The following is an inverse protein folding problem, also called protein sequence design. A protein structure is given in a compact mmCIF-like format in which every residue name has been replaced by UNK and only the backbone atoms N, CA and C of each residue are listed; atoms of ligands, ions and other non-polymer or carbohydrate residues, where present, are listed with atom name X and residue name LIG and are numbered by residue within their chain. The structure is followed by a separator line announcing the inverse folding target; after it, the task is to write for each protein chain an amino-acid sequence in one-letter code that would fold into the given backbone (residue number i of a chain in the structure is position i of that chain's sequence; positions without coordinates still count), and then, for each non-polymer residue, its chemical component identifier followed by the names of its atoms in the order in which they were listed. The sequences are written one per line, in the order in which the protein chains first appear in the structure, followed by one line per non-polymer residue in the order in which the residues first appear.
data_IF_687429143189
#
_entry.id   IF_687429143189
#
_cell.length_a   1.000
_cell.length_b   1.000
_cell.length_c   1.000
_cell.angle_alpha   90.00
_cell.angle_beta   90.00
_cell.angle_gamma   90.00
#
_symmetry.space_group_name_H-M   'P 1'
#
loop_
_entity.id
_entity.type
_entity.pdbx_description
1 polymer ?
#
# COMPACT_ATOMS: atom_id res chain seq x y z
N UNK A 1 -7.14 31.91 0.61
CA UNK A 1 -7.75 30.71 -0.41
C UNK A 1 -8.86 29.83 0.10
N UNK A 2 -10.37 29.87 -0.55
CA UNK A 2 -10.98 28.89 0.83
C UNK A 2 -10.43 27.68 1.28
N UNK A 3 -10.85 26.93 1.81
CA UNK A 3 -10.21 25.89 2.89
C UNK A 3 -10.18 24.58 1.93
N UNK A 4 -11.62 24.55 1.18
CA UNK A 4 -11.76 23.58 0.05
C UNK A 4 -10.79 23.25 -1.09
N UNK A 5 -10.09 24.57 -1.79
CA UNK A 5 -9.43 24.79 -2.68
C UNK A 5 -7.96 24.49 -1.92
N UNK A 6 -7.57 25.03 -1.19
CA UNK A 6 -6.73 24.72 -0.12
C UNK A 6 -6.18 23.07 0.17
N UNK A 7 -7.55 22.29 0.43
CA UNK A 7 -7.34 20.83 0.80
C UNK A 7 -6.74 19.92 -0.81
N UNK A 8 -7.42 20.67 -1.09
CA UNK A 8 -7.82 19.85 -2.62
C UNK A 8 -6.46 20.36 -3.78
N UNK A 9 -5.60 21.72 -3.17
CA UNK A 9 -4.64 21.57 -3.87
C UNK A 9 -3.20 20.99 -3.22
N UNK A 10 -3.18 20.96 -1.70
CA UNK A 10 -2.44 20.13 -1.07
C UNK A 10 -2.64 18.65 -0.85
N UNK A 11 -3.74 17.78 -1.50
CA UNK A 11 -3.81 16.95 -1.80
C UNK A 11 -3.38 16.50 -3.21
N UNK A 12 -3.89 17.18 -4.09
CA UNK A 12 -3.18 16.86 -5.44
C UNK A 12 -1.66 16.79 -5.81
N UNK A 13 -0.88 17.92 -4.46
CA UNK A 13 0.75 17.88 -4.91
C UNK A 13 1.27 16.46 -4.02
N UNK A 14 0.24 16.44 -2.73
CA UNK A 14 0.70 15.02 -1.87
C UNK A 14 0.51 13.87 -3.40
N UNK A 15 -0.72 13.73 -3.64
CA UNK A 15 -0.95 12.74 -4.47
C UNK A 15 0.27 12.34 -5.79
N UNK A 16 0.93 13.19 -6.44
CA UNK A 16 2.15 13.48 -6.86
C UNK A 16 3.20 13.31 -6.23
N UNK A 17 3.61 13.02 -5.31
CA UNK A 17 4.42 13.33 -4.27
C UNK A 17 4.55 11.84 -3.39
N UNK A 18 3.79 10.61 -3.92
CA UNK A 18 3.01 10.12 -2.81
C UNK A 18 3.69 8.51 -2.84
N UNK A 19 5.14 8.78 -3.29
CA UNK A 19 5.80 7.66 -3.34
C UNK A 19 7.04 7.99 -2.10
N UNK A 20 6.89 9.01 -1.73
CA UNK A 20 8.22 10.24 -1.33
C UNK A 20 7.92 9.86 0.31
N UNK A 21 7.01 10.15 0.38
CA UNK A 21 6.63 10.14 1.96
C UNK A 21 6.73 9.11 2.83
N UNK A 22 6.38 7.74 2.40
CA UNK A 22 6.76 6.50 2.99
C UNK A 22 8.00 6.37 3.29
N UNK A 23 8.70 6.76 2.75
CA UNK A 23 10.49 6.32 2.56
C UNK A 23 10.69 7.42 3.99
N UNK A 24 10.26 8.83 4.20
CA UNK A 24 10.17 9.36 5.49
C UNK A 24 10.07 8.47 6.76
N UNK A 25 9.04 7.76 6.56
CA UNK A 25 8.40 7.52 7.99
C UNK A 25 9.17 6.25 7.80
N UNK A 26 9.55 5.42 7.15
CA UNK A 26 10.30 4.11 6.64
C UNK A 26 11.69 4.28 7.53
N UNK A 27 12.45 5.65 7.19
CA UNK A 27 13.32 6.13 8.01
C UNK A 27 13.06 6.36 9.00
N UNK A 28 12.40 6.71 9.78
CA UNK A 28 12.10 7.02 10.93
C UNK A 28 12.19 5.68 11.79
N UNK A 29 11.08 4.81 11.19
CA UNK A 29 10.63 3.52 11.68
C UNK A 29 12.57 2.67 11.83
N UNK A 30 12.93 2.75 11.09
CA UNK A 30 14.79 2.17 11.50
C UNK A 30 15.14 3.02 12.40
N UNK A 31 15.23 4.46 12.57
CA UNK A 31 16.46 4.85 13.63
C UNK A 31 15.44 4.61 15.21
N UNK A 32 14.00 4.56 15.12
CA UNK A 32 13.45 3.96 16.22
C UNK A 32 13.53 2.57 16.43
N UNK A 33 13.74 2.06 15.18
CA UNK A 33 13.97 0.32 15.76
C UNK A 33 15.69 0.15 16.21
N UNK A 34 16.47 1.15 15.55
CA UNK A 34 17.70 1.09 16.40
C UNK A 34 17.96 0.62 17.71
N UNK A 35 17.30 1.89 18.46
CA UNK A 35 17.15 1.97 19.48
C UNK A 35 16.32 0.88 20.29
N UNK A 36 15.46 0.39 19.77
CA UNK A 36 14.57 -0.62 20.49
C UNK A 36 15.34 -1.93 20.72
N UNK A 37 16.17 -2.20 19.37
CA UNK A 37 17.56 -3.22 19.28
C UNK A 37 18.40 -3.39 20.64
N UNK A 38 19.10 -2.39 20.56
CA UNK A 38 20.04 -1.75 21.85
C UNK A 38 19.51 -1.96 23.38
N UNK A 39 17.94 -1.44 23.44
CA UNK A 39 16.94 -1.73 24.54
C UNK A 39 16.79 -3.34 24.47
N UNK A 40 17.11 -3.93 24.04
CA UNK A 40 17.02 -5.45 24.20
C UNK A 40 15.40 -6.26 23.59
N UNK A 41 14.94 -5.43 23.03
CA UNK A 41 13.66 -5.57 22.07
C UNK A 41 13.80 -5.43 21.12
N UNK A 42 13.72 -7.59 20.77
CA UNK A 42 13.53 -7.95 19.55
C UNK A 42 12.80 -8.71 19.11
N UNK A 43 11.92 -8.30 18.00
CA UNK A 43 11.03 -8.54 17.30
C UNK A 43 10.87 -10.04 16.44
N UNK A 44 12.32 -9.80 16.07
CA UNK A 44 12.55 -11.41 15.36
C UNK A 44 12.38 -12.49 16.49
N UNK A 45 12.52 -11.90 17.83
CA UNK A 45 13.18 -12.95 18.65
C UNK A 45 11.51 -13.21 19.30
N UNK A 46 10.68 -12.22 19.49
CA UNK A 46 9.47 -12.41 20.35
C UNK A 46 8.49 -12.83 19.02
N UNK A 47 8.42 -12.94 18.10
CA UNK A 47 7.24 -13.33 16.75
C UNK A 47 6.50 -12.09 16.74
N UNK A 48 6.64 -10.91 17.24
CA UNK A 48 5.93 -9.93 16.88
C UNK A 48 6.19 -9.63 15.16
N UNK A 49 7.60 -10.01 14.62
CA UNK A 49 8.09 -9.87 13.22
C UNK A 49 6.41 -10.57 12.49
N UNK A 50 6.14 -10.94 12.86
CA UNK A 50 5.24 -12.23 12.18
C UNK A 50 3.84 -11.57 12.34
N UNK A 51 3.47 -11.33 13.38
CA UNK A 51 2.12 -10.11 13.39
C UNK A 51 2.10 -9.41 12.24
N UNK A 52 3.50 -8.30 12.66
CA UNK A 52 3.98 -6.91 11.55
C UNK A 52 3.61 -7.38 9.85
N UNK A 53 4.23 -8.82 9.58
CA UNK A 53 4.21 -9.34 8.76
C UNK A 53 2.96 -9.71 7.91
N UNK A 54 2.52 -10.29 8.99
CA UNK A 54 0.91 -10.45 8.67
C UNK A 54 -0.13 -9.19 7.98
N UNK A 55 0.16 -8.57 9.03
CA UNK A 55 -0.36 -7.04 8.62
C UNK A 55 0.10 -6.25 7.42
N UNK A 56 1.08 -6.88 7.29
CA UNK A 56 1.65 -5.82 6.00
C UNK A 56 0.91 -7.01 4.26
N UNK A 57 1.03 -8.40 4.76
CA UNK A 57 0.49 -9.73 3.94
C UNK A 57 -1.32 -8.80 3.52
N UNK A 58 -1.86 -8.64 4.91
CA UNK A 58 -3.70 -8.38 4.58
C UNK A 58 -3.55 -7.32 3.62
N UNK A 59 -2.62 -5.77 3.77
CA UNK A 59 -2.62 -4.75 3.31
C UNK A 59 -2.50 -5.09 1.98
N UNK A 60 -1.20 -5.89 1.54
CA UNK A 60 -1.12 -6.33 -0.14
C UNK A 60 -2.46 -7.43 -0.31
N UNK A 61 -2.98 -8.23 0.04
CA UNK A 61 -4.12 -8.69 -0.15
C UNK A 61 -4.95 -8.02 -0.70
N UNK A 62 -5.25 -6.80 -0.26
CA UNK A 62 -6.63 -5.66 -0.06
C UNK A 62 -5.88 -5.61 -1.67
N UNK A 63 -4.61 -5.07 -2.01
CA UNK A 63 -3.80 -4.41 -2.90
C UNK A 63 -4.65 -5.08 -3.95
N UNK A 64 -4.48 -6.64 -3.89
CA UNK A 64 -4.42 -7.46 -5.06
C UNK A 64 -5.61 -7.54 -5.86
N UNK A 65 -6.43 -8.23 -4.29
CA UNK A 65 -7.92 -8.14 -4.63
C UNK A 65 -8.70 -6.74 -5.39
N UNK A 66 -8.39 -5.65 -5.22
CA UNK A 66 -8.85 -4.40 -5.77
C UNK A 66 -8.46 -4.16 -7.08
N UNK A 67 -6.58 -4.46 -7.44
CA UNK A 67 -6.16 -3.99 -8.56
C UNK A 67 -6.58 -5.42 -9.64
N UNK A 68 -6.67 -6.82 -9.00
CA UNK A 68 -6.99 -7.92 -9.86
C UNK A 68 -9.00 -7.23 -10.49
N UNK A 69 -9.49 -6.93 -10.00
CA UNK A 69 -11.20 -6.78 -10.02
C UNK A 69 -11.28 -5.03 -10.42
N UNK A 70 -9.99 -4.52 -10.69
CA UNK A 70 -10.36 -2.92 -11.39
C UNK A 70 -10.67 -2.69 -13.01
N UNK A 71 -11.56 -2.21 -13.39
CA UNK A 71 -11.30 -1.65 -15.15
C UNK A 71 -10.12 -0.93 -15.38
N UNK A 72 -9.84 -1.22 -16.80
CA UNK A 72 -8.49 -0.39 -17.46
C UNK A 72 -8.82 1.70 -16.95
N UNK A 73 -7.59 1.82 -16.89
CA UNK A 73 -7.48 3.32 -16.43
C UNK A 73 -8.20 3.78 -15.29
N UNK A 74 -8.35 2.61 -14.23
CA UNK A 74 -9.04 3.02 -12.88
C UNK A 74 -7.85 2.51 -11.78
N UNK A 75 -7.44 2.87 -11.03
CA UNK A 75 -6.52 2.27 -10.05
C UNK A 75 -4.97 1.94 -10.22
N UNK A 76 -4.76 3.29 -11.20
CA UNK A 76 -3.53 3.39 -11.79
C UNK A 76 -2.50 3.89 -11.00
N UNK A 77 -0.78 4.32 -11.31
CA UNK A 77 -0.22 4.55 -10.31
C UNK A 77 0.29 5.78 -10.88
N UNK A 78 -0.69 6.32 -11.57
CA UNK A 78 -0.22 8.13 -12.39
C UNK A 78 0.00 8.73 -11.39
N UNK A 79 0.94 9.65 -11.29
CA UNK A 79 1.60 10.66 -10.48
C UNK A 79 1.80 11.76 -11.62
N UNK A 80 2.65 11.29 -12.56
CA UNK A 80 2.99 12.34 -13.39
C UNK A 80 1.42 13.49 -14.05
N UNK A 81 0.49 12.62 -14.40
CA UNK A 81 -0.78 12.78 -15.15
C UNK A 81 -1.75 13.18 -14.32
N UNK A 82 -1.39 13.43 -13.14
CA UNK A 82 -2.52 13.58 -12.06
C UNK A 82 -3.48 12.49 -12.08
N UNK A 83 -5.11 12.58 -11.15
CA UNK A 83 -5.83 12.03 -11.26
C UNK A 83 -6.68 10.97 -12.68
N UNK A 84 -6.59 9.94 -12.53
CA UNK A 84 -7.29 9.52 -13.30
C UNK A 84 -7.96 7.90 -13.39
N UNK A 85 -9.34 8.78 -14.34
CA UNK A 85 -10.22 7.37 -14.10
C UNK A 85 -11.56 7.67 -14.74
N UNK A 86 -11.17 6.45 -15.89
CA UNK A 86 -12.40 6.49 -17.39
C UNK A 86 -13.72 6.18 -16.16
N UNK A 87 -13.72 5.06 -15.58
CA UNK A 87 -15.08 5.18 -15.20
C UNK A 87 -15.04 4.76 -13.18
N UNK A 88 -16.12 5.09 -12.92
CA UNK A 88 -16.34 4.94 -11.06
C UNK A 88 -16.46 3.80 -10.56
N UNK A 89 -15.87 2.86 -10.21
CA UNK A 89 -15.65 1.88 -9.31
C UNK A 89 -16.83 2.01 -8.29
N UNK A 90 -17.71 1.06 -8.42
CA UNK A 90 -18.66 0.96 -6.86
C UNK A 90 -18.63 -0.39 -6.18
N UNK A 91 -18.69 -1.28 -7.36
CA UNK A 91 -18.81 -2.87 -6.97
C UNK A 91 -17.35 -3.36 -6.50
N UNK A 92 -17.34 -4.65 -6.23
CA UNK A 92 -16.83 -5.70 -5.04
C UNK A 92 -16.52 -4.90 -4.06
N UNK A 93 -15.04 -4.92 -3.99
CA UNK A 93 -13.91 -3.97 -2.58
C UNK A 93 -14.67 -2.45 -2.35
N UNK A 94 -14.98 -1.62 -3.52
CA UNK A 94 -15.42 -0.19 -3.81
C UNK A 94 -17.24 0.26 -3.22
N UNK A 95 -17.80 -1.29 -2.90
CA UNK A 95 -19.12 -1.28 -2.30
C UNK A 95 -18.85 -1.09 -0.91
N UNK A 96 -17.53 -1.66 -0.47
CA UNK A 96 -17.57 -1.43 1.01
C UNK A 96 -16.94 -0.50 1.78
N UNK A 97 -15.66 0.05 0.73
CA UNK A 97 -14.83 1.16 1.42
C UNK A 97 -14.26 2.26 -0.30
N UNK A 98 -14.43 3.68 0.10
CA UNK A 98 -13.86 3.65 -1.26
C UNK A 98 -12.75 4.00 -1.79
N UNK A 99 -11.92 3.70 -0.43
CA UNK A 99 -10.43 3.92 -0.53
C UNK A 99 -9.56 2.87 -0.27
N UNK A 100 -10.05 1.53 -0.65
CA UNK A 100 -9.15 0.22 -0.83
C UNK A 100 -7.89 0.45 -0.78
N UNK A 101 -7.12 1.11 -2.02
CA UNK A 101 -6.02 0.59 -2.31
C UNK A 101 -4.90 1.32 -1.04
N UNK A 102 -5.89 2.43 -0.60
CA UNK A 102 -5.29 3.63 0.33
C UNK A 102 -4.96 2.92 1.62
N UNK A 103 -6.19 1.73 1.75
CA UNK A 103 -6.53 1.09 3.19
C UNK A 103 -5.41 -0.23 3.38
N UNK A 104 -5.21 -0.27 1.77
CA UNK A 104 -3.91 -1.56 2.00
C UNK A 104 -2.65 -1.25 2.25
N UNK A 105 -2.51 0.25 1.29
CA UNK A 105 -1.20 0.52 1.55
C UNK A 105 -1.10 1.10 3.12
N UNK A 106 -1.88 1.69 3.84
CA UNK A 106 -2.00 1.60 5.47
C UNK A 106 -1.68 0.49 5.83
N UNK A 107 -1.75 -0.54 5.73
CA UNK A 107 -1.81 -1.86 6.47
C UNK A 107 -0.14 -2.46 6.41
N UNK A 108 -0.10 -1.99 5.11
CA UNK A 108 1.39 -2.57 4.95
C UNK A 108 2.29 -1.51 5.13
N UNK A 109 2.28 -0.15 5.70
CA UNK A 109 3.33 0.29 6.43
C UNK A 109 2.87 0.44 7.43
N UNK A 110 1.94 -0.22 8.09
CA UNK A 110 1.71 0.21 9.73
C UNK A 110 2.38 -1.88 10.13
N UNK A 111 2.34 -2.25 9.19
CA UNK A 111 3.20 -3.65 10.22
C UNK A 111 4.91 -3.45 9.57
N UNK A 112 5.64 -2.10 8.89
CA UNK A 112 6.67 -2.04 9.31
C UNK A 112 6.73 -1.11 10.36
N UNK A 113 6.02 -0.07 10.76
CA UNK A 113 5.82 0.36 11.83
C UNK A 113 5.34 -0.50 13.57
N UNK A 114 5.46 -1.64 13.80
CA UNK A 114 5.37 -2.07 14.24
C UNK A 114 6.34 -3.39 15.10
N UNK A 115 7.69 -2.83 13.81
CA UNK A 115 8.62 -3.69 14.09
C UNK A 115 9.65 -2.66 15.25
N UNK A 116 9.79 -1.97 14.97
CA UNK A 116 10.23 -1.31 16.69
C UNK A 116 9.73 -1.18 17.91
N UNK A 117 8.35 -2.21 18.17
CA UNK A 117 7.62 -2.26 19.17
C UNK A 117 7.80 -1.24 20.42
N UNK A 118 7.25 0.04 19.58
CA UNK A 118 6.98 1.11 20.38
C UNK A 118 5.29 1.67 19.91
N UNK A 119 4.91 1.41 20.68
CA UNK A 119 3.20 2.24 20.83
C UNK A 119 3.40 3.58 20.34
N UNK A 120 4.42 4.29 21.22
CA UNK A 120 3.92 5.94 20.53
C UNK A 120 4.51 6.04 19.08
N UNK A 121 5.64 5.22 18.77
CA UNK A 121 5.07 5.44 17.10
C UNK A 121 4.51 5.18 16.59
N UNK A 122 3.95 3.89 16.61
CA UNK A 122 2.34 3.57 15.85
C UNK A 122 1.17 4.47 15.77
N UNK A 123 1.35 5.18 17.24
CA UNK A 123 0.19 5.98 17.51
C UNK A 123 0.36 7.37 16.40
N UNK A 124 1.81 8.06 16.45
CA UNK A 124 2.23 9.15 15.71
C UNK A 124 2.22 8.51 14.19
N UNK A 125 2.26 7.60 13.82
CA UNK A 125 2.41 6.74 12.74
C UNK A 125 0.73 6.93 11.86
N UNK A 126 -0.07 6.37 12.87
CA UNK A 126 -1.36 6.16 12.16
C UNK A 126 -1.67 7.91 12.33
N UNK A 127 -1.41 8.94 13.22
CA UNK A 127 -1.87 10.21 13.03
C UNK A 127 -1.35 10.86 11.76
N UNK A 128 -0.03 10.89 11.36
CA UNK A 128 0.47 11.27 10.01
C UNK A 128 -0.29 10.80 9.06
N UNK A 129 -0.41 9.92 8.83
CA UNK A 129 -0.73 8.13 8.36
C UNK A 129 -2.42 9.40 7.69
N UNK A 130 -3.16 9.64 8.81
CA UNK A 130 -4.29 10.02 8.74
C UNK A 130 -4.30 11.45 7.92
N UNK A 131 -3.53 12.43 8.53
CA UNK A 131 -3.61 13.28 7.75
C UNK A 131 -2.93 13.46 6.42
N UNK A 132 -2.15 12.50 6.30
CA UNK A 132 -1.50 12.41 4.99
C UNK A 132 -2.98 11.94 4.23
N UNK A 133 -3.03 10.72 4.36
CA UNK A 133 -4.14 10.19 3.01
C UNK A 133 -5.54 11.27 2.86
N UNK A 134 -6.39 11.78 3.98
CA UNK A 134 -7.36 12.20 4.30
C UNK A 134 -7.35 13.90 3.21
N UNK A 135 -6.22 14.61 2.80
CA UNK A 135 -5.54 15.35 2.01
C UNK A 135 -5.52 15.05 0.90
N UNK A 136 -5.00 13.50 0.41
CA UNK A 136 -4.94 12.67 -1.26
C UNK A 136 -6.62 12.42 -1.26
N UNK A 137 -7.51 11.57 -0.21
CA UNK A 137 -8.44 11.16 -0.62
C UNK A 137 -9.28 12.51 -0.95
N UNK A 138 -9.65 13.51 -0.13
CA UNK A 138 -10.29 14.65 -0.16
C UNK A 138 -9.90 15.37 -1.91
N UNK A 139 -8.70 15.26 -2.51
CA UNK A 139 -8.38 15.53 -3.83
C UNK A 139 -8.77 15.05 -4.36
N UNK A 140 -8.81 13.37 -4.40
CA UNK A 140 -9.74 12.39 -5.46
C UNK A 140 -10.73 12.87 -5.09
N UNK A 141 -11.64 12.87 -4.46
CA UNK A 141 -13.15 12.50 -4.03
C UNK A 141 -13.56 14.00 -4.52
N UNK A 142 -13.07 15.39 -4.78
CA UNK A 142 -13.41 16.43 -5.49
C UNK A 142 -12.94 15.91 -6.96
N UNK A 143 -12.15 15.52 -7.70
CA UNK A 143 -11.49 15.08 -8.91
C UNK A 143 -12.97 13.75 -9.39
N UNK A 144 -13.30 12.98 -8.56
CA UNK A 144 -14.68 12.13 -8.50
C UNK A 144 -15.51 12.81 -9.08
N UNK A 145 -16.07 13.73 -7.81
CA UNK A 145 -17.50 14.26 -7.61
C UNK A 145 -17.75 15.69 -9.18
N UNK A 146 -16.45 16.09 -9.50
CA UNK A 146 -16.61 16.62 -10.97
C UNK A 146 -16.40 15.53 -12.18
N UNK A 147 -16.31 14.49 -12.11
CA UNK A 147 -16.19 13.95 -13.18
C UNK A 147 -17.29 12.85 -13.22
N UNK A 148 -17.66 12.76 -12.05
CA UNK A 148 -19.29 11.85 -12.45
C UNK A 148 -20.46 12.25 -11.45
N UNK A 149 -20.14 13.19 -10.73
CA UNK A 149 -21.24 14.04 -10.01
C UNK A 149 -22.22 13.05 -9.71
N UNK A 150 -23.26 13.52 -9.42
CA UNK A 150 -24.77 12.32 -9.18
C UNK A 150 -24.31 11.04 -9.13
N UNK A 151 -23.55 10.34 -9.86
CA UNK A 151 -22.93 9.09 -9.46
C UNK A 151 -22.02 8.49 -8.41
N UNK A 152 -21.39 9.43 -8.48
CA UNK A 152 -20.08 9.60 -7.30
C UNK A 152 -20.91 9.86 -6.06
N UNK A 153 -22.13 10.92 -6.09
CA UNK A 153 -22.35 11.07 -4.71
C UNK A 153 -23.46 10.31 -4.11
N UNK A 154 -24.26 9.55 -5.05
CA UNK A 154 -25.30 8.46 -4.45
C UNK A 154 -24.32 7.17 -4.42
N UNK A 155 -23.08 6.81 -4.50
CA UNK A 155 -22.32 5.80 -4.15
C UNK A 155 -21.56 6.08 -2.72
N UNK A 156 -20.62 7.58 -2.62
CA UNK A 156 -20.35 7.94 -1.54
C UNK A 156 -20.85 8.27 -0.07
N UNK A 157 -22.42 8.54 -1.07
CA UNK A 157 -23.97 8.73 0.84
C UNK A 157 -23.42 7.60 1.46
N UNK A 158 -23.13 6.19 0.81
CA UNK A 158 -23.52 5.11 1.47
C UNK A 158 -21.91 4.21 1.89
N UNK A 159 -21.45 4.78 1.00
CA UNK A 159 -19.65 3.51 1.18
C UNK A 159 -18.69 4.19 1.65
N UNK A 160 -18.52 3.71 3.12
CA UNK A 160 -17.58 4.74 4.19
C UNK A 160 -15.94 4.85 3.66
N UNK A 161 -15.49 5.61 3.93
CA UNK A 161 -13.95 6.15 2.72
C UNK A 161 -12.71 5.38 3.67
N UNK A 162 -12.80 5.18 4.28
CA UNK A 162 -11.80 4.01 5.08
C UNK A 162 -11.54 3.18 5.77
N UNK A 163 -12.47 2.64 6.71
CA UNK A 163 -13.12 1.57 7.48
C UNK A 163 -14.44 0.67 6.40
N UNK A 164 -13.55 -0.63 6.27
CA UNK A 164 -15.11 -0.67 5.52
C UNK A 164 -16.39 -1.65 6.02
N UNK A 165 -17.21 -1.66 5.29
CA UNK A 165 -18.35 -1.93 5.97
C UNK A 165 -18.85 -3.13 5.02
N UNK A 166 -18.72 -4.25 5.53
CA UNK A 166 -18.56 -5.66 5.00
C UNK A 166 -20.22 -5.99 4.62
N UNK A 167 -20.80 -5.32 5.49
CA UNK A 167 -22.74 -5.44 5.27
C UNK A 167 -23.03 -4.87 3.35
N UNK A 168 -22.37 -4.07 2.93
CA UNK A 168 -22.46 -2.93 1.69
C UNK A 168 -21.95 -3.96 0.85
N UNK A 169 -21.82 -5.62 0.77
CA UNK A 169 -20.82 -6.12 -0.40
C UNK A 169 -21.64 -6.38 -1.44
N UNK A 170 -21.38 -6.06 -2.39
CA UNK A 170 -22.30 -6.34 -4.04
C UNK A 170 -21.10 -6.55 -5.10
N UNK A 171 -21.14 -7.68 -5.09
CA UNK A 171 -19.99 -8.48 -6.25
C UNK A 171 -19.89 -7.41 -7.48
N UNK A 172 -18.37 -7.96 -8.33
CA UNK A 172 -18.57 -7.54 -9.93
C UNK A 172 -18.52 -8.31 -10.50
N UNK A 173 -18.84 -7.81 -11.64
CA UNK A 173 -18.98 -8.40 -12.81
C UNK A 173 -17.27 -8.97 -13.58
N UNK A 174 -16.73 -7.92 -13.29
CA UNK A 174 -14.90 -7.95 -13.40
C UNK A 174 -14.33 -9.24 -12.84
N UNK A 175 -14.05 -10.14 -13.49
CA UNK A 175 -13.20 -11.21 -13.36
C UNK A 175 -11.54 -10.95 -12.84
N UNK A 176 -11.63 -11.25 -12.00
CA UNK A 176 -10.01 -11.19 -11.35
C UNK A 176 -9.26 -11.61 -12.44
N UNK A 177 -7.78 -10.79 -12.35
CA UNK A 177 -6.97 -11.36 -13.47
C UNK A 177 -6.08 -10.93 -12.71
N UNK A 178 -4.90 -11.99 -13.46
CA UNK A 178 -3.94 -12.56 -12.60
C UNK A 178 -2.56 -11.76 -13.07
N UNK A 179 -2.71 -11.83 -14.01
CA UNK A 179 -2.04 -11.13 -15.71
C UNK A 179 -1.58 -9.37 -14.85
N UNK A 180 -3.13 -8.63 -14.74
CA UNK A 180 -2.64 -7.33 -14.15
C UNK A 180 -1.71 -7.25 -12.70
N UNK A 181 -2.29 -8.32 -12.01
CA UNK A 181 -1.48 -8.60 -10.20
C UNK A 181 -0.02 -8.53 -10.36
N UNK A 182 0.26 -9.82 -11.29
CA UNK A 182 1.87 -9.99 -12.06
C UNK A 182 2.52 -8.61 -12.44
N UNK A 183 1.91 -8.14 -13.34
CA UNK A 183 2.20 -6.54 -13.73
C UNK A 183 2.53 -5.42 -13.04
N UNK A 184 1.59 -5.33 -11.73
CA UNK A 184 1.15 -4.04 -11.11
C UNK A 184 1.72 -4.11 -9.79
N UNK A 185 1.40 -5.37 -9.38
CA UNK A 185 1.85 -5.63 -7.73
C UNK A 185 3.18 -6.69 -7.33
N UNK A 186 3.82 -6.85 -8.81
CA UNK A 186 5.72 -7.37 -8.46
C UNK A 186 6.41 -6.20 -7.72
N UNK A 187 6.50 -5.00 -7.29
CA UNK A 187 7.44 -3.91 -7.00
C UNK A 187 6.72 -3.78 -5.39
N UNK A 188 5.10 -3.86 -5.15
CA UNK A 188 4.72 -4.23 -3.92
C UNK A 188 5.14 -5.67 -2.84
N UNK A 189 5.06 -6.66 -3.56
CA UNK A 189 5.43 -7.94 -3.19
C UNK A 189 7.31 -8.06 -2.82
N UNK A 190 7.84 -7.16 -3.97
CA UNK A 190 8.94 -7.40 -3.39
C UNK A 190 9.51 -6.36 -2.39
N UNK A 191 9.23 -5.32 -2.62
CA UNK A 191 9.48 -4.00 -1.26
C UNK A 191 8.97 -4.31 -0.29
N UNK A 192 8.07 -5.33 -0.19
CA UNK A 192 7.79 -6.05 1.39
C UNK A 192 8.95 -6.94 2.31
N UNK A 193 8.91 -7.30 1.00
CA UNK A 193 9.83 -9.16 1.69
C UNK A 193 11.66 -7.85 1.67
N UNK A 194 11.81 -6.72 0.78
CA UNK A 194 12.93 -6.17 1.16
C UNK A 194 12.89 -5.17 2.16
N UNK A 195 11.78 -4.76 2.92
CA UNK A 195 11.94 -3.85 3.94
C UNK A 195 12.23 -4.88 5.08
N UNK A 196 11.22 -6.21 5.14
CA UNK A 196 11.77 -6.93 6.42
C UNK A 196 12.91 -7.54 6.25
N UNK A 197 13.62 -7.82 5.27
CA UNK A 197 15.07 -8.13 5.45
C UNK A 197 16.09 -7.40 5.51
N UNK A 198 15.51 -5.77 5.27
CA UNK A 198 17.13 -4.64 6.02
C UNK A 198 16.49 -4.86 7.28
N UNK A 199 15.21 -4.62 8.12
CA UNK A 199 15.06 -4.85 8.64
C UNK A 199 15.88 -6.19 9.77
N UNK A 200 16.10 -7.15 9.40
CA UNK A 200 16.94 -8.66 9.65
C UNK A 200 18.02 -8.46 10.08
N UNK A 201 18.35 -7.37 8.71
CA UNK A 201 19.95 -7.71 8.58
C UNK A 201 20.82 -6.53 9.58
N UNK A 202 19.91 -5.49 9.81
CA UNK A 202 20.09 -4.63 10.93
C UNK A 202 19.82 -5.14 12.24
N UNK A 203 19.23 -5.39 12.23
CA UNK A 203 19.24 -6.67 13.78
C UNK A 203 20.35 -7.72 13.91
N UNK A 204 20.45 -8.42 12.86
CA UNK A 204 21.88 -9.14 12.85
C UNK A 204 22.92 -8.16 13.20
N UNK A 205 23.24 -7.16 12.48
CA UNK A 205 24.44 -6.30 12.56
C UNK A 205 24.40 -5.83 13.95
N UNK A 206 23.72 -5.33 14.80
CA UNK A 206 23.30 -4.26 15.82
C UNK A 206 23.70 -5.31 17.25
N UNK A 207 22.85 -6.59 16.35
CA UNK A 207 23.34 -7.87 17.59
C UNK A 207 24.82 -8.86 17.39
N UNK A 208 25.29 -8.20 16.74
CA UNK A 208 27.09 -8.75 16.58
C UNK A 208 26.58 -10.78 15.72
N UNK A 209 25.56 -10.89 15.09
CA UNK A 209 24.97 -11.72 14.62
C UNK A 209 25.55 -12.02 13.02
N UNK A 210 25.76 -13.19 12.49
CA UNK A 210 25.97 -13.50 10.76
C UNK A 210 24.80 -12.60 10.43
N UNK A 211 25.50 -11.58 9.72
CA UNK A 211 24.44 -10.18 8.86
C UNK A 211 23.56 -11.51 7.66
N UNK A 212 24.00 -12.31 7.18
CA UNK A 212 23.58 -13.14 5.70
C UNK A 212 23.50 -14.31 6.14
N UNK A 213 22.51 -15.21 6.50
CA UNK A 213 22.20 -16.69 6.39
C UNK A 213 21.32 -16.99 5.48
N UNK A 214 21.14 -18.14 5.61
CA UNK A 214 20.15 -19.15 4.70
C UNK A 214 18.51 -19.25 5.78
N UNK A 215 18.61 -17.79 6.32
CA UNK A 215 16.86 -17.79 7.49
C UNK A 215 15.74 -17.50 6.39
N UNK A 216 14.65 -17.78 6.27
CA UNK A 216 13.54 -17.21 5.86
C UNK A 216 13.40 -16.33 5.34
N UNK A 217 13.95 -15.04 6.47
CA UNK A 217 14.14 -13.59 5.85
C UNK A 217 15.08 -13.51 4.36
N UNK A 218 16.00 -14.07 4.51
CA UNK A 218 17.35 -13.74 3.36
C UNK A 218 16.54 -14.31 2.27
N UNK A 219 15.95 -16.29 2.40
CA UNK A 219 15.61 -16.48 1.37
C UNK A 219 14.35 -15.85 0.61
N UNK A 220 13.82 -15.86 1.27
CA UNK A 220 12.33 -14.89 0.61
C UNK A 220 12.38 -13.89 0.13
N UNK A 221 13.60 -12.95 0.63
CA UNK A 221 13.59 -11.44 -0.20
C UNK A 221 14.84 -12.56 -1.31
N UNK A 222 15.46 -13.51 -1.12
CA UNK A 222 15.98 -13.26 -2.98
C UNK A 222 15.23 -14.31 -3.71
N UNK A 223 14.15 -14.68 -3.34
CA UNK A 223 13.12 -15.75 -4.37
C UNK A 223 12.26 -14.16 -4.66
N UNK A 224 11.68 -13.06 -4.09
CA UNK A 224 11.21 -12.14 -4.55
C UNK A 224 11.95 -11.29 -5.33
N UNK A 225 12.80 -10.71 -4.74
CA UNK A 225 14.33 -10.53 -6.50
C UNK A 225 14.51 -11.26 -7.89
N UNK A 226 14.21 -11.90 -7.61
CA UNK A 226 14.14 -13.24 -8.93
C UNK A 226 12.70 -12.99 -9.13
N UNK A 227 11.99 -13.28 -8.77
CA UNK A 227 10.43 -13.22 -8.89
C UNK A 227 10.05 -11.94 -9.74
N UNK A 228 10.46 -10.91 -9.12
CA UNK A 228 10.90 -9.23 -10.08
C UNK A 228 11.30 -9.06 -10.77
N UNK A 229 12.50 -9.53 -11.01
CA UNK A 229 13.12 -9.93 -12.24
C UNK A 229 12.73 -10.62 -13.34
N UNK A 230 12.22 -11.29 -13.07
CA UNK A 230 11.89 -12.77 -14.16
C UNK A 230 10.07 -11.77 -14.72
N UNK A 231 9.53 -11.40 -13.73
CA UNK A 231 8.37 -10.48 -14.11
C UNK A 231 8.39 -9.06 -15.24
N UNK A 232 9.83 -8.29 -14.39
CA UNK A 232 10.46 -7.58 -15.39
C UNK A 232 10.91 -7.63 -16.61
N UNK A 233 11.28 -8.95 -17.07
CA UNK A 233 12.18 -9.33 -18.39
C UNK A 233 10.61 -9.62 -19.00
N UNK A 234 10.08 -10.37 -18.24
CA UNK A 234 8.57 -10.73 -19.53
C UNK A 234 7.97 -9.68 -19.36
N UNK A 235 8.00 -8.72 -18.78
CA UNK A 235 6.79 -7.68 -19.09
C UNK A 235 7.87 -6.51 -20.19
N UNK A 236 8.98 -6.93 -20.20
CA UNK A 236 9.97 -5.47 -20.94
C UNK A 236 9.85 -6.29 -22.23
N UNK A 237 10.01 -7.76 -22.54
CA UNK A 237 10.40 -8.37 -23.92
C UNK A 237 9.45 -8.85 -24.48
N UNK A 238 7.54 -9.27 -23.48
CA UNK A 238 6.98 -10.25 -24.44
C UNK A 238 5.69 -9.51 -23.70
N UNK A 239 4.57 -9.41 -24.66
CA UNK A 239 3.15 -9.05 -24.68
C UNK A 239 2.17 -10.23 -23.71
N UNK A 240 2.62 -10.95 -22.84
CA UNK A 240 1.81 -12.23 -22.28
C UNK A 240 1.32 -11.67 -20.94
N UNK A 241 1.88 -10.35 -20.06
CA UNK A 241 1.15 -9.68 -19.37
C UNK A 241 0.36 -8.85 -19.69
N UNK A 242 0.29 -8.69 -21.45
CA UNK A 242 -0.97 -7.71 -21.78
C UNK A 242 -2.36 -8.49 -21.57
N UNK A 243 -3.62 -7.32 -21.50
CA UNK A 243 -4.87 -7.93 -21.33
C UNK A 243 -5.45 -6.58 -21.88
N UNK A 244 -6.36 -7.38 -23.08
CA UNK A 244 -7.29 -6.46 -23.88
C UNK A 244 -8.19 -5.61 -22.42
N UNK A 245 -8.45 -4.19 -22.70
CA UNK A 245 -8.94 -3.37 -21.95
C UNK A 245 -10.39 -3.78 -21.32
N UNK A 246 -10.64 -4.00 -20.39
CA UNK A 246 -11.68 -4.34 -20.05
C UNK A 246 -12.31 -3.51 -18.51
#
# INVERSE_FOLDING_TARGET
MPLQEEFEQQGNFLFKHRSYIPILILLASFIIYTNSIRDGKDPFGTGIVYLSLGVSIIGLLIRIYTVGHSPANTSGRNTAAGQVADTLNQQGIYSIVRHPLYLGNFLMYLGFALLPMSIFFVIIFCLLFWIYYERIMFAEEQFLRGKFDTMYLNWALKTPAFIPNFSLFNSTEIHFSWKKILKKEKNGLAALFFIFWIFYILRNYLMGKVILDYSFWTLAMVICILLYFILKFIKQNTNWLDEAER
#
